data_IF_010995908558
#
_entry.id   IF_010995908558
#
_cell.length_a   1.000
_cell.length_b   1.000
_cell.length_c   1.000
_cell.angle_alpha   90.00
_cell.angle_beta   90.00
_cell.angle_gamma   90.00
#
_symmetry.space_group_name_H-M   'P 1'
#
loop_
_entity.id
_entity.type
_entity.pdbx_description
1 polymer ?
#
# COMPACT_ATOMS: atom_id res chain seq x y z
N UNK A 1 -47.70 -47.16 -15.90
CA UNK A 1 -47.95 -46.33 -14.84
C UNK A 1 -47.63 -45.60 -13.74
N UNK A 2 -47.65 -44.54 -13.33
CA UNK A 2 -47.05 -43.37 -13.64
C UNK A 2 -46.39 -42.15 -12.73
N UNK A 3 -45.99 -41.36 -13.23
CA UNK A 3 -45.65 -39.67 -12.02
C UNK A 3 -44.04 -40.00 -11.75
N UNK A 4 -43.15 -39.01 -12.43
CA UNK A 4 -43.56 -37.58 -12.79
C UNK A 4 -43.57 -36.40 -11.95
N UNK A 5 -42.57 -35.76 -11.07
CA UNK A 5 -42.85 -34.63 -10.26
C UNK A 5 -41.22 -33.70 -10.11
N UNK A 6 -41.54 -33.06 -10.74
CA UNK A 6 -40.59 -31.28 -10.20
C UNK A 6 -39.07 -31.07 -9.40
N UNK A 7 -38.20 -30.19 -9.97
CA UNK A 7 -38.23 -29.16 -10.81
C UNK A 7 -38.49 -28.27 -9.40
N UNK A 8 -37.65 -27.49 -8.47
CA UNK A 8 -37.58 -26.81 -7.39
C UNK A 8 -36.18 -26.52 -6.99
N UNK A 9 -35.59 -25.48 -8.04
CA UNK A 9 -36.05 -23.54 -7.67
C UNK A 9 -35.90 -23.45 -6.11
N UNK A 10 -35.15 -23.16 -5.87
CA UNK A 10 -34.62 -22.01 -4.60
C UNK A 10 -33.60 -21.61 -4.29
N UNK A 11 -32.97 -20.06 -4.26
CA UNK A 11 -33.98 -18.94 -4.24
C UNK A 11 -32.14 -18.03 -4.36
N UNK A 12 -32.51 -17.23 -5.33
CA UNK A 12 -33.33 -16.15 -5.51
C UNK A 12 -33.48 -15.10 -4.21
N UNK A 13 -31.79 -14.78 -3.95
CA UNK A 13 -32.33 -13.70 -2.85
C UNK A 13 -31.26 -12.40 -2.93
N UNK A 14 -30.90 -12.61 -4.52
CA UNK A 14 -30.70 -10.79 -4.69
C UNK A 14 -31.42 -10.60 -6.13
N UNK A 15 -32.75 -10.72 -6.15
CA UNK A 15 -33.73 -9.74 -6.44
C UNK A 15 -34.00 -8.30 -6.31
N UNK A 16 -32.59 -7.40 -6.63
CA UNK A 16 -32.63 -6.15 -6.49
C UNK A 16 -33.54 -6.00 -7.56
N UNK A 17 -35.17 -5.62 -7.80
CA UNK A 17 -35.84 -5.55 -8.54
C UNK A 17 -35.37 -3.63 -9.54
N UNK A 18 -34.45 -3.83 -10.12
CA UNK A 18 -33.88 -2.55 -10.90
C UNK A 18 -34.34 -2.67 -11.91
N UNK A 19 -35.72 -1.68 -11.53
CA UNK A 19 -36.19 -0.76 -12.43
C UNK A 19 -35.86 -0.24 -13.72
N UNK A 20 -35.89 -0.72 -15.26
CA UNK A 20 -35.02 -0.63 -16.17
C UNK A 20 -35.55 0.98 -16.64
N UNK A 21 -34.20 1.50 -16.81
CA UNK A 21 -34.00 2.71 -17.49
C UNK A 21 -34.73 4.04 -16.74
N UNK A 22 -33.75 5.06 -16.68
CA UNK A 22 -33.26 5.87 -16.54
C UNK A 22 -32.43 7.12 -15.28
N UNK A 23 -32.28 6.27 -14.39
CA UNK A 23 -31.75 7.27 -13.28
C UNK A 23 -29.87 6.73 -12.88
N UNK A 24 -29.60 5.62 -13.27
CA UNK A 24 -28.43 4.99 -13.14
C UNK A 24 -27.41 5.17 -13.94
N UNK A 25 -27.88 5.33 -15.22
CA UNK A 25 -26.63 5.29 -16.46
C UNK A 25 -25.90 6.72 -16.47
N UNK A 26 -26.03 7.91 -16.38
CA UNK A 26 -25.55 9.52 -15.53
C UNK A 26 -24.82 8.91 -14.80
N UNK A 27 -25.15 8.46 -13.76
CA UNK A 27 -24.25 8.17 -12.38
C UNK A 27 -22.74 7.22 -13.21
N UNK A 28 -23.35 6.27 -13.77
CA UNK A 28 -22.24 5.02 -14.06
C UNK A 28 -21.57 5.77 -14.65
N UNK A 29 -21.60 6.71 -15.99
CA UNK A 29 -20.72 7.12 -16.87
C UNK A 29 -19.71 7.85 -16.09
N UNK A 30 -20.31 9.07 -15.34
CA UNK A 30 -19.73 10.01 -14.80
C UNK A 30 -18.41 9.66 -13.77
N UNK A 31 -19.09 8.24 -13.09
CA UNK A 31 -18.31 8.02 -11.91
C UNK A 31 -17.22 6.74 -12.80
N UNK A 32 -17.21 6.58 -13.66
CA UNK A 32 -16.73 5.40 -14.71
C UNK A 32 -15.20 6.30 -15.23
N UNK A 33 -15.66 7.51 -15.72
CA UNK A 33 -15.09 8.77 -16.00
C UNK A 33 -13.88 9.13 -15.40
N UNK A 34 -14.57 9.34 -13.55
CA UNK A 34 -13.96 9.83 -12.26
C UNK A 34 -13.04 9.11 -12.44
N UNK A 35 -12.90 7.80 -12.02
CA UNK A 35 -12.61 6.54 -11.90
C UNK A 35 -11.36 6.06 -12.47
N UNK A 36 -11.41 6.50 -13.97
CA UNK A 36 -10.38 6.43 -15.31
C UNK A 36 -9.56 7.67 -14.79
N UNK A 37 -10.21 8.90 -14.62
CA UNK A 37 -9.04 10.42 -14.75
C UNK A 37 -8.40 10.01 -13.41
N UNK A 38 -8.88 9.04 -12.03
CA UNK A 38 -8.29 8.80 -10.76
C UNK A 38 -6.74 7.69 -11.61
N UNK A 39 -7.54 6.56 -12.47
CA UNK A 39 -6.50 5.71 -12.14
C UNK A 39 -5.43 6.30 -13.34
N UNK A 40 -5.42 7.24 -14.43
CA UNK A 40 -4.56 8.18 -15.15
C UNK A 40 -3.65 8.42 -14.43
N UNK A 41 -4.16 9.39 -13.46
CA UNK A 41 -3.09 10.09 -12.31
C UNK A 41 -2.33 9.00 -11.47
N UNK A 42 -3.17 7.93 -10.99
CA UNK A 42 -2.21 6.90 -10.35
C UNK A 42 -1.43 6.33 -11.11
N UNK A 43 -1.20 6.11 -12.15
CA UNK A 43 -0.28 5.33 -12.97
C UNK A 43 0.68 6.21 -13.44
N UNK A 44 0.54 7.93 -13.52
CA UNK A 44 1.38 8.52 -14.17
C UNK A 44 2.46 8.97 -12.74
N UNK A 45 1.97 8.72 -11.99
CA UNK A 45 2.36 9.49 -10.72
C UNK A 45 3.25 7.67 -10.08
N UNK A 46 2.95 6.76 -10.27
CA UNK A 46 3.58 5.43 -10.39
C UNK A 46 4.53 5.67 -11.48
N UNK A 47 4.46 6.01 -12.28
CA UNK A 47 6.04 5.63 -13.59
C UNK A 47 6.96 6.51 -13.20
N UNK A 48 6.16 7.73 -12.80
CA UNK A 48 7.30 8.90 -12.04
C UNK A 48 8.38 9.06 -11.19
N UNK A 49 7.39 8.01 -9.94
CA UNK A 49 8.15 7.42 -8.96
C UNK A 49 8.77 6.12 -9.26
N UNK A 50 8.54 5.66 -9.92
CA UNK A 50 9.49 4.17 -10.01
C UNK A 50 10.20 4.31 -11.02
N UNK A 51 10.62 5.49 -12.12
CA UNK A 51 11.52 6.04 -12.99
C UNK A 51 13.22 6.38 -12.02
N UNK A 52 12.44 7.37 -10.99
CA UNK A 52 13.19 8.00 -10.10
C UNK A 52 14.16 7.18 -8.81
N UNK A 53 13.14 5.88 -8.99
CA UNK A 53 13.36 4.49 -8.15
C UNK A 53 14.44 3.80 -8.85
N UNK A 54 14.51 3.93 -10.16
CA UNK A 54 14.94 3.02 -10.91
C UNK A 54 16.72 3.74 -11.44
N UNK A 55 16.68 5.47 -11.74
CA UNK A 55 17.88 6.12 -11.37
C UNK A 55 18.38 5.87 -10.33
N UNK A 56 18.21 5.57 -9.23
CA UNK A 56 19.07 5.29 -8.05
C UNK A 56 18.98 4.14 -7.49
N UNK A 57 18.55 3.15 -7.96
CA UNK A 57 19.04 1.63 -8.34
C UNK A 57 20.24 1.10 -8.53
N UNK A 58 20.57 1.84 -9.92
CA UNK A 58 22.13 1.74 -11.27
C UNK A 58 22.90 2.29 -10.35
N UNK A 59 22.97 3.52 -10.03
CA UNK A 59 23.96 3.87 -9.31
C UNK A 59 24.70 3.19 -8.10
N UNK A 60 23.26 2.43 -7.67
CA UNK A 60 23.82 2.08 -6.22
C UNK A 60 24.81 0.64 -6.22
N UNK A 61 23.78 0.05 -7.38
CA UNK A 61 24.86 -1.48 -7.46
C UNK A 61 26.19 -1.20 -7.59
N UNK A 62 26.60 -0.21 -8.45
CA UNK A 62 27.98 -0.66 -8.45
C UNK A 62 28.52 -0.14 -7.42
N UNK A 63 28.19 0.96 -6.26
CA UNK A 63 28.87 1.27 -5.62
C UNK A 63 28.85 -0.05 -4.65
N UNK A 64 27.93 -0.46 -4.67
CA UNK A 64 27.81 -2.13 -3.69
C UNK A 64 28.80 -2.86 -4.06
N UNK A 65 29.32 -3.22 -4.95
CA UNK A 65 30.15 -4.37 -5.58
C UNK A 65 31.70 -3.95 -5.57
N UNK A 66 31.90 -2.68 -5.83
CA UNK A 66 33.51 -2.03 -5.37
C UNK A 66 33.46 -1.63 -3.92
N UNK A 67 32.32 -1.11 -3.42
CA UNK A 67 32.82 -1.51 -1.48
C UNK A 67 33.32 -2.86 -1.49
N UNK A 68 32.45 -4.22 -1.87
CA UNK A 68 33.00 -5.85 -1.30
C UNK A 68 34.30 -5.87 -1.29
N UNK A 69 34.49 -5.67 -2.69
CA UNK A 69 36.25 -5.99 -3.67
C UNK A 69 37.30 -4.81 -2.89
N UNK A 70 36.78 -3.68 -2.00
CA UNK A 70 37.67 -3.02 -1.40
C UNK A 70 38.06 -3.74 0.43
N UNK A 71 36.79 -4.30 0.88
CA UNK A 71 36.89 -4.92 2.37
C UNK A 71 37.65 -6.18 1.97
N UNK A 72 37.41 -6.85 0.97
CA UNK A 72 38.02 -8.42 0.97
C UNK A 72 39.33 -8.17 0.65
N UNK A 73 40.13 -7.29 0.00
CA UNK A 73 41.64 -6.78 -0.59
C UNK A 73 42.05 -6.68 0.93
N UNK A 74 41.38 -5.39 1.86
CA UNK A 74 41.65 -5.08 3.04
C UNK A 74 42.22 -6.39 3.83
N UNK A 75 40.93 -6.94 4.33
CA UNK A 75 41.29 -8.38 4.91
C UNK A 75 42.17 -9.40 4.66
N UNK A 76 42.48 -9.36 3.49
CA UNK A 76 43.57 -10.31 2.57
C UNK A 76 45.04 -9.52 2.99
N UNK A 77 44.76 -8.38 3.40
CA UNK A 77 46.40 -7.29 2.91
C UNK A 77 46.39 -7.52 4.70
N UNK A 78 45.93 -7.40 5.43
CA UNK A 78 45.94 -7.02 6.88
C UNK A 78 46.39 -8.51 7.71
N UNK A 79 45.94 -9.49 6.91
CA UNK A 79 46.12 -11.03 7.36
C UNK A 79 48.25 -11.66 7.00
N UNK A 80 47.99 -10.63 6.02
CA UNK A 80 49.82 -10.56 5.25
C UNK A 80 50.64 -9.85 6.10
N UNK A 81 50.79 -9.19 6.84
CA UNK A 81 51.33 -8.32 7.68
C UNK A 81 50.25 -7.63 8.53
N UNK A 82 50.89 -8.16 9.98
CA UNK A 82 49.55 -7.59 11.08
C UNK A 82 50.66 -6.05 11.78
N UNK A 83 51.54 -5.83 11.73
CA UNK A 83 52.03 -4.32 11.56
C UNK A 83 51.97 -3.44 10.98
N UNK A 84 50.93 -3.41 10.12
CA UNK A 84 50.52 -2.24 9.16
C UNK A 84 48.95 -1.64 9.87
N UNK A 85 48.60 -2.12 11.40
CA UNK A 85 47.42 -1.40 11.67
C UNK A 85 47.56 0.43 11.68
N UNK A 86 48.66 0.99 11.29
CA UNK A 86 48.75 2.56 11.25
C UNK A 86 47.97 2.89 9.64
N UNK A 87 47.91 1.92 9.33
CA UNK A 87 47.08 1.63 7.76
C UNK A 87 45.61 1.89 7.59
N UNK A 88 45.72 0.91 8.48
CA UNK A 88 43.99 0.50 9.09
C UNK A 88 43.26 2.00 8.70
N UNK A 89 43.81 3.01 9.38
CA UNK A 89 42.98 4.08 10.12
C UNK A 89 42.40 4.57 8.94
N UNK A 90 43.57 5.93 8.00
CA UNK A 90 43.02 6.37 6.96
C UNK A 90 42.10 5.34 6.11
N UNK A 91 42.18 3.88 5.75
CA UNK A 91 41.66 3.40 5.10
C UNK A 91 39.95 2.97 5.42
N UNK A 92 40.03 2.88 6.45
CA UNK A 92 38.21 2.82 7.12
C UNK A 92 37.93 4.44 7.25
N UNK A 93 38.73 5.41 7.50
CA UNK A 93 38.07 7.42 7.33
C UNK A 93 37.70 6.86 6.03
N UNK A 94 38.11 6.02 5.02
CA UNK A 94 37.62 6.60 3.56
C UNK A 94 36.77 5.66 3.43
N UNK A 95 36.47 4.31 3.93
CA UNK A 95 35.28 3.73 3.87
C UNK A 95 34.41 4.48 4.59
N UNK A 96 34.18 5.04 5.37
CA UNK A 96 33.15 5.59 6.33
C UNK A 96 32.30 6.76 5.72
N UNK A 97 32.39 7.37 4.72
CA UNK A 97 31.81 8.15 3.70
C UNK A 97 30.82 7.43 2.80
N UNK A 98 31.70 6.30 2.12
CA UNK A 98 30.88 5.69 0.97
C UNK A 98 29.86 4.74 1.86
N UNK A 99 30.14 4.04 2.93
CA UNK A 99 28.70 3.86 3.67
C UNK A 99 27.58 4.69 3.99
N UNK A 100 28.00 5.89 4.44
CA UNK A 100 26.84 7.00 4.39
C UNK A 100 26.34 7.07 3.69
N UNK A 101 27.01 7.78 2.43
CA UNK A 101 26.33 8.02 1.29
C UNK A 101 25.54 6.85 0.71
N UNK A 102 26.23 5.56 0.58
CA UNK A 102 25.15 3.95 0.36
C UNK A 102 23.42 4.19 1.20
N UNK A 103 23.62 4.06 2.69
CA UNK A 103 22.87 4.08 3.51
C UNK A 103 21.81 5.54 3.37
N UNK A 104 22.23 6.90 2.69
CA UNK A 104 21.71 7.72 2.21
C UNK A 104 20.88 7.37 1.24
N UNK A 105 21.47 7.39 -0.11
CA UNK A 105 20.83 6.65 -1.60
C UNK A 105 19.93 5.32 -1.42
N UNK A 106 19.94 4.47 -0.07
CA UNK A 106 18.93 3.19 0.24
C UNK A 106 18.20 3.90 0.58
N UNK A 107 18.08 4.35 1.95
CA UNK A 107 17.21 5.70 2.71
C UNK A 107 15.91 6.40 1.70
N UNK A 108 16.56 6.97 0.42
CA UNK A 108 16.20 7.82 -0.44
C UNK A 108 15.97 7.04 -1.49
N UNK A 109 15.80 5.87 -2.26
CA UNK A 109 15.09 4.64 -2.82
C UNK A 109 14.12 4.11 -2.54
N UNK A 110 14.14 3.63 -0.83
CA UNK A 110 13.29 3.08 -0.07
C UNK A 110 12.10 4.23 -0.22
N UNK A 111 12.07 5.52 0.44
CA UNK A 111 11.58 6.06 -0.16
C UNK A 111 10.72 6.77 -1.40
N UNK A 112 11.15 6.48 -1.75
CA UNK A 112 10.56 6.18 -3.68
C UNK A 112 9.98 5.23 -4.06
N UNK A 113 10.42 3.96 -3.66
CA UNK A 113 9.64 2.90 -3.72
C UNK A 113 8.26 2.61 -2.89
N UNK A 114 8.54 3.01 -1.80
CA UNK A 114 7.13 3.28 -1.06
C UNK A 114 6.32 3.98 -1.23
N UNK A 115 6.63 5.12 -2.23
CA UNK A 115 5.29 5.76 -2.82
C UNK A 115 5.04 5.07 -4.15
N UNK A 116 5.80 4.68 -4.72
CA UNK A 116 5.44 3.97 -6.31
C UNK A 116 4.36 2.64 -5.74
N UNK A 117 4.57 1.60 -4.35
CA UNK A 117 3.78 0.83 -4.16
C UNK A 117 2.08 1.26 -3.57
N UNK A 118 2.60 2.67 -3.19
CA UNK A 118 1.22 2.67 -2.17
C UNK A 118 -0.04 2.99 -3.62
N UNK A 119 0.53 3.89 -5.09
CA UNK A 119 0.02 3.81 -6.45
C UNK A 119 -0.30 2.45 -6.64
N UNK A 120 0.79 1.79 -6.77
CA UNK A 120 0.17 0.53 -7.23
C UNK A 120 -0.98 -0.20 -6.70
N UNK A 121 -1.16 -0.05 -5.22
CA UNK A 121 -1.77 -1.00 -4.32
C UNK A 121 -3.39 0.16 -4.66
N UNK A 122 -3.45 1.58 -4.69
CA UNK A 122 -4.72 2.15 -5.34
C UNK A 122 -5.15 1.80 -6.21
N UNK A 123 -4.37 1.24 -7.67
CA UNK A 123 -4.84 0.64 -8.61
C UNK A 123 -5.46 -0.33 -8.55
N UNK A 124 -4.57 -1.42 -7.98
CA UNK A 124 -5.53 -2.79 -7.47
C UNK A 124 -6.77 -2.48 -6.63
N UNK A 125 -7.25 -1.49 -5.84
CA UNK A 125 -8.43 -1.52 -5.06
C UNK A 125 -9.46 -0.75 -6.29
N UNK A 126 -8.94 0.30 -7.44
CA UNK A 126 -9.67 0.40 -8.78
C UNK A 126 -9.94 -1.09 -9.61
N UNK A 127 -9.21 -1.94 -9.64
CA UNK A 127 -9.24 -2.89 -10.49
C UNK A 127 -9.77 -4.08 -9.84
N UNK A 128 -10.68 -3.96 -8.77
CA UNK A 128 -11.08 -4.77 -7.56
C UNK A 128 -10.00 -6.02 -7.16
N UNK A 129 -8.75 -5.91 -7.87
CA UNK A 129 -7.42 -7.10 -7.62
C UNK A 129 -6.27 -6.87 -5.86
N UNK A 130 -7.49 -6.01 -5.29
CA UNK A 130 -7.10 -5.82 -3.91
C UNK A 130 -6.43 -7.08 -2.81
N UNK A 131 -7.48 -7.87 -2.62
CA UNK A 131 -7.42 -8.92 -1.81
C UNK A 131 -6.62 -9.68 -1.50
N UNK A 132 -5.86 -10.23 -0.47
CA UNK A 132 -4.56 -10.69 0.15
C UNK A 132 -3.60 -10.28 0.03
N UNK A 133 -3.58 -8.52 -0.11
CA UNK A 133 -2.45 -8.13 -0.68
C UNK A 133 -2.48 -6.67 0.56
N UNK A 134 -3.46 -6.49 1.27
CA UNK A 134 -3.15 -5.36 2.06
C UNK A 134 -2.95 -5.49 3.99
N UNK A 135 -2.87 -4.98 4.60
CA UNK A 135 -2.91 -5.61 5.96
C UNK A 135 -4.83 -6.02 6.46
N UNK A 136 -4.94 -6.91 6.54
CA UNK A 136 -6.23 -7.70 6.72
C UNK A 136 -6.43 -7.72 8.21
N UNK A 137 -5.72 -6.71 9.38
CA UNK A 137 -6.52 -6.61 10.07
C UNK A 137 -7.21 -7.67 11.30
N UNK A 138 -6.23 -8.94 10.91
CA UNK A 138 -6.46 -10.56 11.94
C UNK A 138 -6.30 -9.65 13.53
N UNK A 139 -5.64 -9.27 13.88
CA UNK A 139 -5.12 -8.48 14.88
C UNK A 139 -6.61 -8.23 15.65
N UNK A 140 -7.81 -7.39 15.09
CA UNK A 140 -8.93 -7.21 15.39
C UNK A 140 -10.00 -7.84 15.44
N UNK A 141 -9.89 -8.78 15.00
CA UNK A 141 -10.36 -9.58 14.67
C UNK A 141 -11.12 -10.49 16.31
N UNK A 142 -12.77 -9.95 16.14
CA UNK A 142 -13.31 -10.34 17.76
C UNK A 142 -14.66 -10.99 16.78
N UNK A 143 -14.84 -12.38 17.28
CA UNK A 143 -16.19 -13.09 16.52
C UNK A 143 -17.35 -13.27 17.60
N UNK A 144 -17.19 -12.11 18.67
CA UNK A 144 -18.06 -12.30 19.47
C UNK A 144 -18.74 -10.68 19.52
N UNK A 145 -18.06 -9.64 18.45
CA UNK A 145 -18.53 -8.39 17.81
C UNK A 145 -20.08 -8.89 17.29
N UNK A 146 -21.08 -8.17 17.71
CA UNK A 146 -22.30 -8.13 17.04
C UNK A 146 -22.86 -8.26 15.64
N UNK A 147 -21.47 -7.54 14.74
CA UNK A 147 -22.08 -7.65 13.31
C UNK A 147 -20.30 -8.21 12.38
N UNK A 148 -19.25 -8.11 12.94
CA UNK A 148 -18.10 -7.36 12.81
C UNK A 148 -18.23 -9.24 12.04
N UNK A 149 -18.16 -10.40 12.31
CA UNK A 149 -17.80 -11.33 11.17
C UNK A 149 -19.05 -11.38 10.14
N UNK A 150 -20.42 -10.84 10.32
CA UNK A 150 -21.31 -10.63 9.00
C UNK A 150 -20.86 -10.19 8.22
N UNK A 151 -20.30 -8.42 8.49
CA UNK A 151 -20.15 -7.18 7.50
C UNK A 151 -18.83 -8.12 6.96
N UNK A 152 -17.79 -8.87 7.35
CA UNK A 152 -16.63 -9.23 7.22
C UNK A 152 -15.84 -8.09 7.36
N UNK A 153 -15.36 -7.67 8.59
CA UNK A 153 -14.71 -6.66 8.59
C UNK A 153 -13.27 -7.27 8.84
N UNK A 154 -12.54 -7.81 9.15
CA UNK A 154 -11.27 -8.33 9.52
C UNK A 154 -10.74 -9.80 8.75
N UNK A 155 -9.78 -9.74 8.46
CA UNK A 155 -9.74 -10.88 7.52
C UNK A 155 -8.94 -10.79 6.30
N UNK A 156 -8.93 -12.16 5.45
CA UNK A 156 -7.98 -11.93 4.22
C UNK A 156 -9.63 -11.41 2.87
N UNK A 157 -9.59 -10.40 2.42
CA UNK A 157 -10.75 -10.21 1.66
C UNK A 157 -12.04 -9.00 2.02
N UNK A 158 -11.70 -8.91 3.61
CA UNK A 158 -12.57 -8.43 4.54
C UNK A 158 -12.18 -6.80 3.82
N UNK A 159 -13.45 -6.03 4.52
CA UNK A 159 -13.69 -4.65 4.46
C UNK A 159 -12.35 -3.74 4.91
N UNK A 160 -12.21 -4.10 6.22
CA UNK A 160 -10.67 -2.97 6.46
C UNK A 160 -9.37 -3.61 5.58
N UNK A 161 -9.46 -4.82 5.08
CA UNK A 161 -7.97 -5.24 3.83
C UNK A 161 -8.54 -4.34 2.78
N UNK A 162 -9.31 -3.83 2.96
CA UNK A 162 -10.08 -3.40 1.35
C UNK A 162 -9.69 -1.40 1.46
N UNK A 163 -9.95 -0.55 2.82
CA UNK A 163 -9.64 0.77 3.34
C UNK A 163 -8.81 0.80 3.49
N UNK A 164 -8.12 0.15 4.26
CA UNK A 164 -6.75 0.37 5.11
C UNK A 164 -5.41 0.72 4.43
N UNK A 165 -5.36 1.70 4.70
CA UNK A 165 -3.99 2.94 3.73
C UNK A 165 -3.14 3.33 4.56
N UNK A 166 -3.07 2.67 6.28
CA UNK A 166 -2.36 3.70 7.28
C UNK A 166 -1.30 3.26 6.77
N UNK A 167 -0.25 3.61 7.52
CA UNK A 167 1.20 3.24 7.44
C UNK A 167 1.75 3.56 9.44
N UNK A 168 0.93 3.36 9.92
CA UNK A 168 1.25 3.20 11.49
C UNK A 168 0.64 2.32 12.17
N UNK A 169 0.72 2.19 13.06
CA UNK A 169 -0.10 1.26 13.89
C UNK A 169 -1.09 1.97 14.47
N UNK A 170 -0.73 3.14 15.56
CA UNK A 170 -2.25 4.22 15.64
C UNK A 170 -2.96 4.68 14.71
N UNK A 171 -2.83 4.14 13.57
CA UNK A 171 -3.70 4.64 12.25
C UNK A 171 -4.17 3.97 12.03
N UNK A 172 -3.47 2.01 11.98
CA UNK A 172 -4.65 1.06 11.84
C UNK A 172 -5.65 0.92 13.03
N UNK A 173 -5.45 1.40 13.90
CA UNK A 173 -6.19 1.27 15.12
C UNK A 173 -7.62 2.04 15.47
N UNK A 174 -6.88 3.05 14.64
CA UNK A 174 -7.98 4.30 14.61
C UNK A 174 -9.16 3.82 13.63
N UNK A 175 -8.76 3.40 12.60
CA UNK A 175 -9.69 2.53 11.71
C UNK A 175 -10.34 1.77 12.04
N UNK A 176 -9.80 0.51 13.04
CA UNK A 176 -10.33 -0.50 13.65
C UNK A 176 -11.27 0.20 14.09
N UNK A 177 -10.98 0.94 15.23
CA UNK A 177 -11.82 1.50 15.96
C UNK A 177 -13.55 2.09 15.33
N UNK A 178 -13.23 2.98 14.60
CA UNK A 178 -14.24 3.10 13.65
C UNK A 178 -14.95 2.28 13.21
N UNK A 179 -14.65 1.09 12.31
CA UNK A 179 -15.48 0.30 11.86
C UNK A 179 -16.47 -0.41 13.08
N UNK A 180 -15.75 -0.77 14.26
CA UNK A 180 -16.20 -1.43 15.24
C UNK A 180 -17.12 -0.41 16.15
N UNK A 181 -17.16 0.68 16.10
CA UNK A 181 -17.57 1.57 16.66
C UNK A 181 -18.41 2.88 15.54
N UNK A 182 -19.43 2.92 15.32
CA UNK A 182 -19.87 4.02 14.22
C UNK A 182 -19.95 5.18 15.03
N UNK A 183 -19.59 6.05 14.62
CA UNK A 183 -20.07 7.50 15.11
C UNK A 183 -21.09 7.93 15.12
N UNK A 184 -21.12 8.91 15.57
CA UNK A 184 -23.11 9.72 15.48
C UNK A 184 -22.91 11.12 14.76
N UNK A 185 -23.71 10.97 13.99
CA UNK A 185 -23.72 12.19 12.60
C UNK A 185 -23.58 13.37 12.63
N UNK A 186 -23.28 14.27 13.58
CA UNK A 186 -22.49 15.19 13.36
C UNK A 186 -20.70 14.99 13.18
N UNK A 187 -20.30 13.78 13.76
CA UNK A 187 -18.81 13.18 13.82
C UNK A 187 -18.67 13.03 12.37
N UNK A 188 -19.85 11.98 11.84
CA UNK A 188 -19.93 11.36 10.23
C UNK A 188 -19.79 12.53 9.17
N UNK A 189 -20.26 13.53 9.96
CA UNK A 189 -20.66 15.07 8.56
C UNK A 189 -18.77 15.94 8.87
N UNK A 190 -19.01 15.90 9.78
CA UNK A 190 -16.72 16.22 10.01
C UNK A 190 -16.36 15.89 9.46
N UNK A 191 -16.42 14.22 9.74
CA UNK A 191 -15.19 13.31 8.87
C UNK A 191 -15.00 13.75 7.68
N UNK A 192 -16.54 13.64 6.81
CA UNK A 192 -16.18 13.99 5.65
C UNK A 192 -16.20 14.71 5.04
N UNK A 193 -16.06 15.67 5.70
CA UNK A 193 -15.89 17.48 5.53
C UNK A 193 -14.39 17.51 5.17
N UNK A 194 -13.52 16.60 6.35
CA UNK A 194 -12.32 16.42 6.00
C UNK A 194 -11.43 15.54 5.46
N UNK A 195 -12.16 14.63 4.87
CA UNK A 195 -11.97 13.77 3.79
C UNK A 195 -11.66 14.96 2.32
N UNK A 196 -13.26 15.34 2.48
CA UNK A 196 -13.41 16.39 1.09
C UNK A 196 -11.95 17.08 0.73
N UNK A 197 -11.44 18.31 1.91
CA UNK A 197 -10.66 18.97 2.01
C UNK A 197 -9.48 18.30 1.49
N UNK A 198 -8.93 17.21 2.00
CA UNK A 198 -7.91 16.12 1.88
C UNK A 198 -8.02 15.44 0.28
N UNK A 199 -9.27 15.52 -0.26
CA UNK A 199 -9.06 14.61 -1.45
C UNK A 199 -8.27 15.26 -2.69
N UNK A 200 -8.65 16.37 -2.82
CA UNK A 200 -7.97 17.34 -3.59
C UNK A 200 -6.30 17.68 -3.51
N UNK A 201 -5.96 17.55 -2.22
CA UNK A 201 -4.61 17.83 -1.83
C UNK A 201 -3.85 16.46 -2.14
N UNK A 202 -3.60 16.41 -3.49
CA UNK A 202 -2.51 14.77 -3.37
C UNK A 202 -0.97 15.05 -3.26
N UNK A 203 -0.73 16.27 -3.15
CA UNK A 203 1.08 16.53 -2.67
C UNK A 203 1.11 16.70 -1.23
N UNK A 204 0.15 17.07 -0.72
CA UNK A 204 -0.37 17.36 0.82
C UNK A 204 0.25 15.55 1.46
N UNK A 205 -0.73 14.63 0.57
CA UNK A 205 -1.03 13.12 1.16
C UNK A 205 -0.27 12.48 0.41
N UNK A 206 0.96 12.58 -0.50
CA UNK A 206 2.28 12.06 -0.75
C UNK A 206 3.31 12.20 0.41
N UNK A 207 3.46 13.31 1.15
CA UNK A 207 4.30 14.08 2.23
C UNK A 207 4.24 13.53 3.50
N UNK A 208 3.12 13.34 3.91
CA UNK A 208 2.43 12.69 4.92
C UNK A 208 3.13 11.10 5.18
#
# INVERSE_FOLDING_TARGET
MPANRTQMKTGDRFGVDLMPGRVIAIGDESLAASVETVRREYASRRTRHAARARRFRDGATLISRSKRFVTYSIIGYVVFDPTVGAVLVPLFLGLLPVTLLQSWCVRRWLRAMSRATFYASGIRRLDDRWQGRGETGQRYLDLSHEYAADLDLFGRGSLYELLCTARTQAGQDVLAQWLLNPADRPTIIERQQAIKELRDQIDLREAL
#
